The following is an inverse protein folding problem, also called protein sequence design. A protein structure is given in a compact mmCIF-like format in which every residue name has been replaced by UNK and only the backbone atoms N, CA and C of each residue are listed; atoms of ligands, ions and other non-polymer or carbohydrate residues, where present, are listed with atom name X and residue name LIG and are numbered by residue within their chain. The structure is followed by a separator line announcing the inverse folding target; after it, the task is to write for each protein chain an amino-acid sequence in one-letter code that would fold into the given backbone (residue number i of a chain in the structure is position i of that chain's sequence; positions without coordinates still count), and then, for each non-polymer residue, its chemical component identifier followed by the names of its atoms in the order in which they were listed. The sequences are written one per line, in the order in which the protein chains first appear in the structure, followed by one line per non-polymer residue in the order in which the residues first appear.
data_IF_530557081023
#
_entry.id   IF_530557081023
#
_cell.length_a   1.000
_cell.length_b   1.000
_cell.length_c   1.000
_cell.angle_alpha   90.00
_cell.angle_beta   90.00
_cell.angle_gamma   90.00
#
_symmetry.space_group_name_H-M   'P 1'
#
loop_
_entity.id
_entity.type
_entity.pdbx_description
1 polymer ?
#
# COMPACT_ATOMS: atom_id res chain seq x y z
N UNK A 1 -15.26 16.01 10.62
CA UNK A 1 -15.29 14.68 9.13
C UNK A 1 -14.84 15.27 8.54
N UNK A 2 -14.11 14.19 7.77
CA UNK A 2 -13.29 14.12 6.89
C UNK A 2 -13.74 14.49 5.32
N UNK A 3 -13.49 16.06 5.05
CA UNK A 3 -13.89 16.66 3.86
C UNK A 3 -13.07 15.65 2.46
N UNK A 4 -14.21 15.65 1.67
CA UNK A 4 -14.18 14.71 0.09
C UNK A 4 -12.56 15.66 -0.53
N UNK A 5 -12.09 14.63 -0.69
CA UNK A 5 -10.64 14.75 -1.25
C UNK A 5 -10.83 14.92 -2.44
N UNK A 6 -11.44 14.29 -3.51
CA UNK A 6 -11.81 13.81 -4.71
C UNK A 6 -13.07 14.18 -5.15
N UNK A 7 -12.61 15.38 -5.69
CA UNK A 7 -14.15 15.88 -6.51
C UNK A 7 -13.80 16.00 -7.97
N UNK A 8 -14.99 15.23 -8.72
CA UNK A 8 -14.80 14.96 -10.48
C UNK A 8 -15.24 15.94 -11.05
N UNK A 9 -14.62 16.81 -11.74
CA UNK A 9 -14.88 17.91 -12.88
C UNK A 9 -14.74 17.21 -13.63
N UNK A 10 -15.65 18.09 -15.00
CA UNK A 10 -17.11 19.12 -14.38
C UNK A 10 -17.73 18.16 -13.70
N UNK A 11 -18.18 18.82 -12.48
CA UNK A 11 -19.88 18.14 -11.90
C UNK A 11 -21.15 18.59 -12.75
N UNK A 12 -21.41 19.47 -13.40
CA UNK A 12 -22.34 19.90 -14.62
C UNK A 12 -22.22 19.97 -15.95
N UNK A 13 -23.41 18.78 -16.11
CA UNK A 13 -22.69 18.34 -17.60
C UNK A 13 -23.42 19.12 -19.19
N UNK A 14 -24.30 19.24 -18.82
CA UNK A 14 -25.47 19.92 -19.71
C UNK A 14 -25.78 21.40 -19.35
N UNK A 15 -25.57 21.97 -18.17
CA UNK A 15 -25.79 23.61 -17.97
C UNK A 15 -25.56 24.63 -18.26
N UNK A 16 -24.48 24.36 -19.35
CA UNK A 16 -24.32 25.52 -19.72
C UNK A 16 -25.52 26.48 -20.54
N UNK A 17 -25.34 27.50 -21.02
CA UNK A 17 -25.75 28.10 -21.52
C UNK A 17 -25.57 28.68 -23.22
N UNK A 18 -26.82 28.10 -24.02
CA UNK A 18 -26.63 28.34 -25.62
C UNK A 18 -26.58 29.83 -25.99
N UNK A 19 -25.70 30.12 -26.43
CA UNK A 19 -25.71 31.30 -27.25
C UNK A 19 -26.06 32.05 -27.87
N UNK A 20 -27.47 32.57 -28.17
CA UNK A 20 -28.30 33.69 -29.10
C UNK A 20 -27.02 33.48 -30.19
N UNK A 21 -27.84 32.40 -31.48
CA UNK A 21 -27.24 32.76 -32.62
C UNK A 21 -26.98 31.44 -33.19
N UNK A 22 -26.69 30.69 -32.28
CA UNK A 22 -26.31 29.07 -32.68
C UNK A 22 -28.09 28.78 -33.11
N UNK A 23 -27.71 27.79 -34.19
CA UNK A 23 -28.76 27.35 -35.44
C UNK A 23 -29.37 26.19 -34.99
N UNK A 24 -28.34 25.20 -34.37
CA UNK A 24 -29.02 24.16 -34.17
C UNK A 24 -28.33 23.51 -32.68
N UNK A 25 -29.22 24.41 -31.73
CA UNK A 25 -28.66 24.34 -30.71
C UNK A 25 -29.25 23.31 -29.59
N UNK A 26 -29.78 21.89 -30.19
CA UNK A 26 -29.83 20.70 -29.33
C UNK A 26 -28.44 19.97 -30.00
N UNK A 27 -27.61 19.86 -30.89
CA UNK A 27 -26.69 19.84 -31.30
C UNK A 27 -25.59 19.90 -30.20
N UNK A 28 -25.23 20.95 -30.49
CA UNK A 28 -24.43 22.09 -29.60
C UNK A 28 -24.72 22.00 -28.02
N UNK A 29 -25.58 21.72 -28.06
CA UNK A 29 -26.19 21.43 -26.06
C UNK A 29 -25.33 19.63 -26.18
N UNK A 30 -25.32 18.42 -26.71
CA UNK A 30 -25.56 17.26 -26.72
C UNK A 30 -23.64 17.24 -27.07
N UNK A 31 -23.31 17.74 -27.77
CA UNK A 31 -21.61 18.22 -27.93
C UNK A 31 -21.05 18.13 -27.20
N UNK A 32 -21.63 19.35 -26.51
CA UNK A 32 -21.00 20.00 -24.77
C UNK A 32 -21.34 18.72 -23.97
N UNK A 33 -22.51 18.17 -23.92
CA UNK A 33 -22.77 17.49 -22.60
C UNK A 33 -21.45 16.04 -22.62
N UNK A 34 -21.18 15.69 -24.27
CA UNK A 34 -20.45 14.60 -24.72
C UNK A 34 -19.09 14.91 -24.14
N UNK A 35 -18.52 16.38 -24.15
CA UNK A 35 -17.16 16.91 -24.57
C UNK A 35 -16.94 16.93 -22.61
N UNK A 36 -18.17 17.16 -22.12
CA UNK A 36 -18.06 17.38 -20.73
C UNK A 36 -17.98 15.65 -19.76
N UNK A 37 -18.97 14.88 -20.54
CA UNK A 37 -18.55 14.00 -20.06
C UNK A 37 -17.33 12.91 -20.39
N UNK A 38 -16.52 13.16 -21.56
CA UNK A 38 -15.09 12.71 -21.69
C UNK A 38 -13.95 13.68 -20.55
N UNK A 39 -14.08 14.60 -20.06
CA UNK A 39 -13.47 15.73 -19.16
C UNK A 39 -13.70 14.86 -17.87
N UNK A 40 -15.07 14.32 -17.29
CA UNK A 40 -15.36 13.91 -16.16
C UNK A 40 -14.66 12.46 -15.65
N UNK A 41 -14.87 11.68 -16.79
CA UNK A 41 -14.21 10.65 -17.41
C UNK A 41 -12.93 10.76 -17.20
N UNK A 42 -12.14 11.36 -17.60
CA UNK A 42 -10.69 12.17 -17.54
C UNK A 42 -10.43 12.11 -16.05
N UNK A 43 -10.64 13.22 -15.37
CA UNK A 43 -10.98 13.38 -13.90
C UNK A 43 -10.95 12.28 -13.22
N UNK A 44 -11.75 11.25 -13.63
CA UNK A 44 -12.24 10.33 -12.75
C UNK A 44 -11.02 9.28 -13.22
N UNK A 45 -10.40 9.33 -13.86
CA UNK A 45 -9.23 8.07 -14.12
C UNK A 45 -8.19 8.40 -13.61
N UNK A 46 -7.71 9.83 -13.64
CA UNK A 46 -6.82 10.43 -12.90
C UNK A 46 -6.50 10.18 -11.26
N UNK A 47 -7.98 10.41 -10.65
CA UNK A 47 -8.32 10.53 -8.93
C UNK A 47 -7.92 8.60 -9.23
N UNK A 48 -8.95 7.84 -9.78
CA UNK A 48 -8.04 6.21 -10.00
C UNK A 48 -6.55 5.99 -10.11
N UNK A 49 -5.84 6.65 -10.67
CA UNK A 49 -4.50 6.42 -11.11
C UNK A 49 -3.80 6.73 -9.65
N UNK A 50 -3.97 8.34 -8.86
CA UNK A 50 -3.86 8.62 -7.95
C UNK A 50 -3.70 7.61 -6.56
N UNK A 51 -5.01 7.08 -6.16
CA UNK A 51 -5.50 6.18 -5.32
C UNK A 51 -4.72 4.43 -5.55
N UNK A 52 -4.62 4.39 -6.81
CA UNK A 52 -3.63 2.88 -6.77
C UNK A 52 -2.16 2.96 -6.75
N UNK A 53 -1.81 3.91 -7.26
CA UNK A 53 -0.28 4.70 -6.81
C UNK A 53 -0.35 4.96 -5.24
N UNK A 54 -1.10 5.20 -4.87
CA UNK A 54 -0.79 5.80 -3.52
C UNK A 54 -0.55 4.11 -2.37
N UNK A 55 -1.68 2.89 -3.01
CA UNK A 55 -1.95 1.81 -2.68
C UNK A 55 -0.55 0.84 -3.03
N UNK A 56 -0.06 1.14 -3.82
CA UNK A 56 0.92 0.47 -4.94
C UNK A 56 2.55 0.82 -3.72
N UNK A 57 2.32 2.21 -3.65
CA UNK A 57 3.37 2.89 -2.23
C UNK A 57 3.94 2.04 -1.24
N UNK A 58 2.31 2.07 -0.40
CA UNK A 58 2.30 1.62 0.79
C UNK A 58 2.56 -0.30 0.72
N UNK A 59 1.88 -0.68 -0.02
CA UNK A 59 2.00 -2.01 -0.20
C UNK A 59 3.66 -2.47 -0.38
N UNK A 60 4.10 -1.65 -1.12
CA UNK A 60 5.86 -1.82 -1.82
C UNK A 60 6.71 -1.75 -0.04
N UNK A 61 6.18 -0.67 0.92
CA UNK A 61 6.61 -0.30 1.92
C UNK A 61 6.65 -1.51 3.01
N UNK A 62 4.91 -2.18 2.85
CA UNK A 62 4.98 -3.35 3.53
C UNK A 62 5.68 -4.53 3.34
N UNK A 63 5.96 -4.64 1.93
CA UNK A 63 6.39 -6.17 1.67
C UNK A 63 8.13 -5.62 1.65
N UNK A 64 8.43 -5.00 2.00
CA UNK A 64 10.66 -4.82 1.96
C UNK A 64 10.27 -4.77 3.57
N UNK A 65 9.34 -4.46 4.47
CA UNK A 65 9.50 -4.38 6.15
C UNK A 65 9.20 -6.15 6.38
N UNK A 66 8.88 -6.40 5.75
CA UNK A 66 7.76 -8.13 5.79
C UNK A 66 9.05 -8.69 5.26
N UNK A 67 10.22 -8.24 4.00
CA UNK A 67 11.18 -9.15 3.99
C UNK A 67 12.63 -8.79 4.69
N UNK A 68 12.54 -7.56 5.22
CA UNK A 68 13.43 -7.08 6.32
C UNK A 68 13.23 -8.31 7.14
N UNK A 69 12.22 -8.33 7.92
CA UNK A 69 11.76 -8.74 9.18
C UNK A 69 12.03 -10.57 8.71
N UNK A 70 11.60 -11.08 7.95
CA UNK A 70 11.70 -12.85 7.20
C UNK A 70 13.29 -12.79 7.65
N UNK A 71 14.45 -12.16 7.28
CA UNK A 71 15.54 -12.14 7.09
C UNK A 71 15.98 -12.19 8.65
N UNK A 72 15.23 -11.33 9.29
CA UNK A 72 16.12 -11.62 10.99
C UNK A 72 15.63 -12.66 11.32
N UNK A 73 14.25 -12.99 11.24
CA UNK A 73 13.62 -14.42 11.36
C UNK A 73 14.52 -15.46 11.18
N UNK A 74 14.92 -15.66 9.99
CA UNK A 74 15.92 -16.61 9.76
C UNK A 74 16.96 -17.17 10.74
N UNK A 75 17.71 -15.76 10.36
CA UNK A 75 18.73 -15.64 11.36
C UNK A 75 18.92 -16.03 12.80
N UNK A 76 17.58 -15.84 13.00
CA UNK A 76 17.09 -15.89 14.44
C UNK A 76 16.75 -17.40 14.45
N UNK A 77 16.66 -17.85 13.50
CA UNK A 77 16.11 -19.78 13.79
C UNK A 77 17.46 -20.78 13.15
N UNK A 78 18.91 -19.45 12.93
CA UNK A 78 19.74 -20.45 12.87
C UNK A 78 21.03 -20.24 14.16
N UNK A 79 20.83 -19.54 14.62
CA UNK A 79 21.20 -19.10 15.87
C UNK A 79 20.42 -19.60 17.31
N UNK A 80 19.03 -19.93 16.92
CA UNK A 80 18.19 -20.95 17.82
C UNK A 80 19.05 -22.71 17.74
N UNK A 81 19.13 -22.90 16.68
CA UNK A 81 19.49 -24.13 16.10
C UNK A 81 21.23 -24.27 16.74
N UNK A 82 21.33 -23.26 16.66
CA UNK A 82 22.86 -23.64 17.02
C UNK A 82 22.74 -23.52 18.62
N UNK A 83 22.69 -22.41 19.44
CA UNK A 83 21.75 -22.62 20.80
C UNK A 83 21.96 -23.96 21.09
N UNK A 84 20.48 -24.89 20.19
CA UNK A 84 19.89 -26.31 20.78
C UNK A 84 21.56 -27.08 20.54
N UNK A 85 22.10 -27.09 19.96
CA UNK A 85 23.38 -28.15 19.63
C UNK A 85 24.51 -27.95 20.47
N UNK A 86 24.98 -26.05 20.67
CA UNK A 86 25.79 -26.40 21.81
C UNK A 86 25.31 -26.33 23.03
N UNK A 87 24.03 -25.80 23.47
CA UNK A 87 23.02 -26.21 25.11
C UNK A 87 23.27 -27.70 25.38
N UNK A 88 23.15 -28.35 24.45
CA UNK A 88 23.16 -30.07 25.30
C UNK A 88 24.98 -30.41 25.70
N UNK A 89 25.38 -30.11 24.43
CA UNK A 89 27.22 -30.37 24.84
C UNK A 89 27.89 -29.54 26.26
N UNK A 90 27.39 -27.99 26.54
CA UNK A 90 27.90 -27.06 27.54
C UNK A 90 27.52 -27.45 28.68
N UNK A 91 25.58 -27.96 28.65
CA UNK A 91 25.33 -28.52 30.03
C UNK A 91 26.05 -29.96 30.66
N UNK A 92 26.19 -30.77 29.66
CA UNK A 92 27.12 -32.05 30.24
C UNK A 92 28.40 -31.68 30.67
N UNK A 93 29.20 -30.19 30.02
CA UNK A 93 30.28 -29.93 30.79
C UNK A 93 29.86 -28.72 31.96
N UNK A 94 28.65 -28.01 32.11
CA UNK A 94 28.72 -27.38 33.01
C UNK A 94 28.42 -28.44 34.53
N UNK A 95 27.28 -29.26 34.09
CA UNK A 95 26.58 -30.15 35.25
C UNK A 95 28.37 -31.04 35.30
N UNK A 96 28.89 -31.41 34.79
CA UNK A 96 30.06 -32.32 35.25
C UNK A 96 30.85 -30.74 36.31
N UNK A 97 31.32 -30.22 35.95
CA UNK A 97 32.17 -29.41 36.15
C UNK A 97 31.23 -28.56 37.43
N UNK A 98 30.17 -28.32 37.89
CA UNK A 98 30.28 -28.04 39.00
C UNK A 98 29.43 -28.97 39.88
N UNK A 99 29.31 -30.54 39.69
CA UNK A 99 29.18 -31.57 40.54
C UNK A 99 30.92 -32.07 41.18
N UNK A 100 31.52 -31.89 40.16
CA UNK A 100 32.74 -32.03 40.85
C UNK A 100 33.23 -31.25 42.13
N UNK A 101 32.82 -29.68 42.09
CA UNK A 101 33.28 -28.72 42.75
C UNK A 101 32.33 -28.52 44.05
N UNK A 102 31.85 -29.55 44.19
CA UNK A 102 30.70 -30.52 44.87
C UNK A 102 31.12 -31.42 45.90
N UNK A 103 31.92 -31.74 45.78
CA UNK A 103 32.45 -33.14 46.22
C UNK A 103 33.87 -32.94 46.81
N UNK A 104 34.43 -31.97 46.93
CA UNK A 104 35.72 -31.32 47.58
C UNK A 104 35.10 -30.15 48.36
#
# INVERSE_FOLDING_TARGET
MPLIKRGIEPTNLSRSHVSSGVKNELECVTNNTLANVIRQLSSLSKHAEDMFGELYNETGSVLRRANQLQDRVDKLKVKVTQLDSTVEEGQYSVWHVRTYALVI
#
